data_IF_505089511495
#
_entry.id   IF_505089511495
#
_cell.length_a   1.000
_cell.length_b   1.000
_cell.length_c   1.000
_cell.angle_alpha   90.00
_cell.angle_beta   90.00
_cell.angle_gamma   90.00
#
_symmetry.space_group_name_H-M   'P 1'
#
loop_
_entity.id
_entity.type
_entity.pdbx_description
1 polymer ?
#
# COMPACT_ATOMS: atom_id res chain seq x y z
N UNK A 1 -18.98 -12.12 -30.27
CA UNK A 1 -19.74 -13.15 -29.30
C UNK A 1 -18.70 -13.57 -28.25
N UNK A 2 -17.75 -14.49 -28.88
CA UNK A 2 -16.83 -14.60 -27.77
C UNK A 2 -15.58 -14.03 -27.63
N UNK A 3 -15.55 -13.55 -28.63
CA UNK A 3 -14.05 -12.42 -28.27
C UNK A 3 -14.63 -11.11 -27.32
N UNK A 4 -15.84 -10.86 -27.40
CA UNK A 4 -16.31 -9.87 -26.32
C UNK A 4 -16.85 -10.33 -25.04
N UNK A 5 -16.92 -11.50 -24.91
CA UNK A 5 -16.63 -12.55 -23.25
C UNK A 5 -15.82 -12.47 -22.95
N UNK A 6 -14.36 -12.43 -23.60
CA UNK A 6 -12.88 -13.29 -23.57
C UNK A 6 -12.84 -11.09 -23.02
N UNK A 7 -13.00 -9.97 -23.91
CA UNK A 7 -12.28 -9.05 -23.54
C UNK A 7 -13.01 -8.42 -21.65
N UNK A 8 -14.66 -8.88 -22.03
CA UNK A 8 -15.48 -8.78 -20.61
C UNK A 8 -14.81 -9.37 -19.18
N UNK A 9 -14.71 -10.24 -19.45
CA UNK A 9 -13.26 -11.03 -18.30
C UNK A 9 -12.12 -10.41 -18.13
N UNK A 10 -11.37 -10.16 -19.29
CA UNK A 10 -10.33 -9.75 -19.34
C UNK A 10 -10.26 -7.97 -18.33
N UNK A 11 -11.47 -7.44 -18.82
CA UNK A 11 -11.65 -6.36 -18.08
C UNK A 11 -11.78 -6.21 -16.41
N UNK A 12 -12.80 -7.34 -16.49
CA UNK A 12 -12.73 -7.06 -14.63
C UNK A 12 -11.67 -7.52 -13.67
N UNK A 13 -10.83 -8.84 -14.71
CA UNK A 13 -9.80 -9.50 -13.62
C UNK A 13 -8.42 -8.06 -14.05
N UNK A 14 -8.73 -7.39 -14.57
CA UNK A 14 -7.32 -6.12 -14.86
C UNK A 14 -7.74 -5.06 -13.32
N UNK A 15 -9.46 -5.06 -13.10
CA UNK A 15 -9.90 -3.77 -12.74
C UNK A 15 -10.15 -4.69 -10.92
N UNK A 16 -9.97 -6.05 -10.70
CA UNK A 16 -9.87 -6.25 -9.81
C UNK A 16 -8.19 -5.91 -9.44
N UNK A 17 -7.47 -6.58 -10.15
CA UNK A 17 -6.30 -6.66 -9.49
C UNK A 17 -5.22 -4.79 -9.59
N UNK A 18 -6.47 -4.20 -10.04
CA UNK A 18 -5.70 -2.72 -9.65
C UNK A 18 -6.09 -2.17 -8.76
N UNK A 19 -7.45 -2.93 -8.26
CA UNK A 19 -8.11 -2.62 -7.01
C UNK A 19 -7.34 -3.13 -5.91
N UNK A 20 -6.66 -4.34 -5.70
CA UNK A 20 -6.07 -4.87 -4.99
C UNK A 20 -4.89 -4.09 -5.30
N UNK A 21 -3.78 -3.37 -6.10
CA UNK A 21 -3.24 -2.77 -5.48
C UNK A 21 -2.98 -1.52 -4.83
N UNK A 22 -4.37 -0.86 -5.31
CA UNK A 22 -4.70 0.81 -4.73
C UNK A 22 -4.81 0.16 -3.25
N UNK A 23 -6.17 -0.65 -2.83
CA UNK A 23 -6.12 -1.29 -1.16
C UNK A 23 -4.31 -1.60 -0.51
N UNK A 24 -3.94 -2.24 -1.11
CA UNK A 24 -2.48 -2.73 -0.20
C UNK A 24 -1.59 -1.76 -0.08
N UNK A 25 -1.38 -0.66 -1.79
CA UNK A 25 -0.46 0.64 -1.09
C UNK A 25 -1.25 1.39 -0.42
N UNK A 26 -2.76 1.79 -0.03
CA UNK A 26 -3.25 2.37 0.67
C UNK A 26 -2.28 1.88 2.10
N UNK A 27 -2.87 0.51 2.84
CA UNK A 27 -2.70 -0.29 3.60
C UNK A 27 -0.66 0.03 3.89
N UNK A 28 -0.31 -0.01 3.27
CA UNK A 28 0.96 0.19 3.23
C UNK A 28 1.65 1.36 3.64
N UNK A 29 1.12 2.49 2.88
CA UNK A 29 1.26 4.20 3.62
C UNK A 29 0.63 4.14 4.81
N UNK A 30 -0.44 3.84 5.50
CA UNK A 30 -0.95 3.84 6.44
C UNK A 30 -0.34 3.19 7.54
N UNK A 31 0.32 2.01 6.90
CA UNK A 31 1.41 1.78 8.17
C UNK A 31 2.46 2.44 8.58
N UNK A 32 3.71 3.01 6.96
CA UNK A 32 4.58 3.74 7.07
C UNK A 32 4.73 5.28 7.69
N UNK A 33 2.80 5.55 7.89
CA UNK A 33 2.90 6.88 8.31
C UNK A 33 2.85 6.02 10.22
N UNK A 34 1.87 5.31 10.38
CA UNK A 34 2.13 4.73 11.72
C UNK A 34 3.21 4.91 12.19
N UNK A 35 4.21 4.31 11.09
CA UNK A 35 5.60 3.93 12.10
C UNK A 35 6.42 5.28 12.15
N UNK A 36 6.40 6.09 11.13
CA UNK A 36 6.73 7.66 11.30
C UNK A 36 6.27 8.40 12.24
N UNK A 37 5.61 8.49 13.02
CA UNK A 37 4.49 8.99 13.44
C UNK A 37 4.41 9.01 14.90
N UNK A 38 4.72 6.96 15.36
CA UNK A 38 4.74 6.62 16.63
C UNK A 38 5.78 7.29 17.51
N UNK A 39 6.79 8.05 17.04
CA UNK A 39 8.40 8.34 17.84
C UNK A 39 7.36 9.80 18.05
N UNK A 40 6.38 10.38 17.59
CA UNK A 40 5.51 11.72 18.18
C UNK A 40 5.04 12.09 19.00
N UNK A 41 4.05 10.87 18.89
CA UNK A 41 2.98 10.23 19.79
C UNK A 41 2.86 9.51 20.98
N UNK A 42 3.28 9.39 22.23
CA UNK A 42 3.28 9.20 23.57
C UNK A 42 1.66 8.48 23.99
N UNK A 43 1.84 7.42 22.79
CA UNK A 43 0.94 6.16 22.95
C UNK A 43 1.18 5.11 23.75
N UNK A 44 0.41 4.64 24.46
CA UNK A 44 0.24 3.39 25.26
C UNK A 44 0.80 2.11 24.68
N UNK A 45 0.83 2.02 23.57
CA UNK A 45 1.59 1.66 22.36
C UNK A 45 3.34 1.81 22.47
N UNK A 46 4.00 3.03 22.61
CA UNK A 46 4.99 2.80 23.06
C UNK A 46 5.39 2.41 24.45
N UNK A 47 4.93 2.39 25.41
CA UNK A 47 4.85 1.76 26.52
C UNK A 47 4.84 0.01 26.12
N UNK A 48 4.04 -0.64 25.10
CA UNK A 48 4.59 -1.98 24.49
C UNK A 48 5.12 -2.35 23.81
N UNK A 49 5.49 -1.49 22.84
CA UNK A 49 6.25 -1.55 21.84
C UNK A 49 7.54 -0.55 21.94
N UNK A 50 8.80 -1.17 22.56
CA UNK A 50 10.17 -0.90 22.90
C UNK A 50 10.26 0.70 22.03
N UNK A 51 11.40 1.37 22.20
CA UNK A 51 11.44 2.72 22.37
C UNK A 51 11.62 2.66 20.75
N UNK A 52 10.96 3.87 20.07
CA UNK A 52 11.30 4.40 18.74
C UNK A 52 12.98 4.46 18.32
N UNK A 53 13.46 3.17 17.57
CA UNK A 53 14.19 3.18 16.91
C UNK A 53 14.95 3.34 15.59
N UNK A 54 15.75 4.16 15.44
CA UNK A 54 16.14 4.07 14.34
C UNK A 54 15.60 2.95 12.81
N UNK A 55 15.24 1.70 13.35
CA UNK A 55 14.40 1.12 12.60
C UNK A 55 13.02 1.15 11.87
N UNK A 56 12.58 1.96 13.01
CA UNK A 56 11.34 2.15 12.70
C UNK A 56 10.83 2.82 11.97
N UNK A 57 12.03 4.24 12.11
CA UNK A 57 11.76 5.13 11.13
C UNK A 57 12.57 4.58 9.38
N UNK A 58 13.18 3.68 9.64
CA UNK A 58 13.69 2.84 7.69
C UNK A 58 12.35 2.48 7.13
N UNK A 59 11.70 1.43 8.29
CA UNK A 59 10.90 0.78 7.78
C UNK A 59 9.65 1.56 7.67
N UNK A 60 9.48 3.15 8.05
CA UNK A 60 8.07 3.37 7.86
C UNK A 60 8.20 4.74 6.58
N UNK A 61 9.48 5.16 6.59
CA UNK A 61 9.88 5.35 5.23
C UNK A 61 9.95 4.64 3.94
N UNK A 62 10.47 3.14 4.00
CA UNK A 62 10.38 1.98 3.03
C UNK A 62 8.83 1.80 2.89
N UNK A 63 8.00 1.52 3.48
CA UNK A 63 6.63 1.18 3.49
C UNK A 63 5.83 2.21 2.96
N UNK A 64 6.19 3.85 2.90
CA UNK A 64 6.02 4.94 2.08
C UNK A 64 6.25 4.83 0.82
N UNK A 65 7.16 4.67 0.69
CA UNK A 65 8.11 4.39 -1.34
C UNK A 65 7.41 3.11 -1.44
N UNK A 66 7.55 2.13 -0.92
CA UNK A 66 6.67 0.93 -1.27
C UNK A 66 5.19 1.25 -1.45
N UNK A 67 4.34 2.10 -0.75
CA UNK A 67 3.02 2.11 -0.93
C UNK A 67 2.73 3.12 -2.15
N UNK A 68 3.50 4.10 -2.37
CA UNK A 68 3.53 5.12 -3.46
C UNK A 68 3.88 4.37 -4.63
N UNK A 69 4.70 3.51 -4.87
CA UNK A 69 4.78 2.97 -6.22
C UNK A 69 4.04 1.75 -6.10
N UNK A 70 3.43 1.05 -5.41
CA UNK A 70 1.83 0.83 -5.66
C UNK A 70 0.78 1.13 -6.10
N UNK A 71 0.62 2.01 -5.51
CA UNK A 71 -0.54 2.92 -6.09
C UNK A 71 -0.04 3.67 -7.02
N UNK A 72 1.12 3.46 -7.32
CA UNK A 72 1.81 4.64 -9.26
C UNK A 72 1.23 3.77 -10.24
N UNK A 73 1.84 2.16 -9.82
CA UNK A 73 1.71 1.02 -10.56
C UNK A 73 -0.04 0.46 -10.51
N UNK A 74 -0.53 0.55 -9.72
CA UNK A 74 -1.93 0.59 -9.88
C UNK A 74 -2.98 1.87 -11.15
N UNK A 75 -2.43 3.13 -10.54
CA UNK A 75 -2.49 4.43 -11.58
C UNK A 75 -2.28 4.25 -12.93
N UNK A 76 -1.10 3.68 -13.44
CA UNK A 76 -0.95 3.67 -14.31
C UNK A 76 -1.37 2.63 -15.70
N UNK A 77 -2.39 1.70 -14.60
CA UNK A 77 -3.53 0.80 -15.29
C UNK A 77 -2.40 0.07 -16.61
N UNK A 78 -1.53 -0.55 -16.11
CA UNK A 78 -0.83 -1.43 -17.49
C UNK A 78 -1.13 -2.89 -17.31
N UNK A 79 -2.59 -2.85 -17.38
CA UNK A 79 -2.94 -4.59 -17.20
C UNK A 79 -3.94 -4.41 -18.70
N UNK A 80 -3.64 -3.78 -19.61
CA UNK A 80 -3.35 -3.99 -21.38
C UNK A 80 -3.05 -2.04 -21.98
#
# INVERSE_FOLDING_TARGET
MLEDYEKKKRKQVSNMRAMLDYTMGIVFITIGLFFLFRGRINTVLNDYLRDPDLLDKVLGVMSLLYGVWRIYRGYKKNYF
#
